data_IF_419812457954
#
_entry.id   IF_419812457954
#
_cell.length_a   1.000
_cell.length_b   1.000
_cell.length_c   1.000
_cell.angle_alpha   90.00
_cell.angle_beta   90.00
_cell.angle_gamma   90.00
#
_symmetry.space_group_name_H-M   'P 1'
#
loop_
_entity.id
_entity.type
_entity.pdbx_description
1 polymer ?
#
# COMPACT_ATOMS: atom_id res chain seq x y z
N UNK A 1 34.79 -25.63 -21.61
CA UNK A 1 34.90 -26.38 -20.51
C UNK A 1 32.97 -26.78 -21.07
N UNK A 2 32.53 -28.06 -21.33
CA UNK A 2 31.60 -27.75 -21.38
C UNK A 2 30.87 -27.89 -19.89
N UNK A 3 29.68 -27.41 -18.90
CA UNK A 3 29.11 -27.13 -18.56
C UNK A 3 28.71 -28.58 -17.68
N UNK A 4 29.21 -29.32 -16.40
CA UNK A 4 28.65 -30.22 -16.19
C UNK A 4 27.97 -30.01 -14.65
N UNK A 5 26.68 -30.36 -15.22
CA UNK A 5 25.72 -30.63 -14.14
C UNK A 5 25.92 -31.96 -13.36
N UNK A 6 25.16 -31.70 -12.05
CA UNK A 6 25.23 -32.74 -10.81
C UNK A 6 23.80 -32.61 -10.14
N UNK A 7 23.57 -33.43 -9.04
CA UNK A 7 22.42 -34.25 -8.89
C UNK A 7 22.32 -32.63 -7.24
N UNK A 8 23.62 -31.93 -7.07
CA UNK A 8 23.31 -31.23 -6.22
C UNK A 8 22.91 -29.74 -6.94
N UNK A 9 23.42 -29.51 -7.67
CA UNK A 9 23.51 -28.15 -8.53
C UNK A 9 21.47 -28.17 -8.56
N UNK A 10 20.45 -29.32 -9.18
CA UNK A 10 19.61 -29.26 -8.96
C UNK A 10 19.19 -29.23 -7.76
N UNK A 11 19.01 -30.01 -7.05
CA UNK A 11 19.22 -29.71 -5.30
C UNK A 11 18.76 -28.29 -5.01
N UNK A 12 20.16 -27.49 -5.54
CA UNK A 12 20.18 -26.00 -4.99
C UNK A 12 19.64 -26.04 -6.13
N UNK A 13 19.22 -25.91 -7.05
CA UNK A 13 18.28 -24.88 -7.62
C UNK A 13 16.87 -25.11 -7.65
N UNK A 14 16.23 -26.31 -6.77
CA UNK A 14 14.78 -26.83 -6.30
C UNK A 14 14.60 -25.92 -5.19
N UNK A 15 16.12 -25.92 -3.85
CA UNK A 15 15.74 -25.19 -2.84
C UNK A 15 15.56 -23.51 -2.84
N UNK A 16 16.17 -23.19 -3.91
CA UNK A 16 16.09 -21.56 -4.33
C UNK A 16 14.84 -21.10 -4.77
N UNK A 17 14.38 -22.10 -5.43
CA UNK A 17 12.87 -22.05 -6.27
C UNK A 17 11.67 -21.96 -4.96
N UNK A 18 12.19 -23.02 -4.21
CA UNK A 18 11.46 -22.89 -2.84
C UNK A 18 11.03 -21.47 -2.06
N UNK A 19 12.39 -21.65 -1.49
CA UNK A 19 12.48 -19.96 -1.09
C UNK A 19 12.09 -18.95 -1.40
N UNK A 20 12.63 -18.86 -2.85
CA UNK A 20 11.73 -17.51 -3.59
C UNK A 20 10.34 -17.40 -3.34
N UNK A 21 9.65 -18.63 -3.65
CA UNK A 21 8.12 -18.72 -3.66
C UNK A 21 7.72 -18.34 -2.71
N UNK A 22 8.40 -18.91 -1.41
CA UNK A 22 8.33 -18.10 -0.16
C UNK A 22 7.79 -16.68 -0.02
N UNK A 23 9.70 -16.27 -0.35
CA UNK A 23 9.67 -14.81 -0.35
C UNK A 23 8.34 -14.12 -1.32
N UNK A 24 8.34 -14.57 -2.31
CA UNK A 24 7.10 -14.08 -3.23
C UNK A 24 5.83 -13.90 -2.38
N UNK A 25 5.45 -14.77 -1.70
CA UNK A 25 4.25 -15.20 -0.96
C UNK A 25 3.89 -14.02 0.30
N UNK A 26 5.16 -14.39 0.96
CA UNK A 26 5.08 -13.19 2.06
C UNK A 26 5.29 -11.71 1.28
N UNK A 27 5.56 -11.35 0.34
CA UNK A 27 5.61 -9.86 -0.67
C UNK A 27 4.16 -9.44 -0.86
N UNK A 28 3.13 -10.42 -1.56
CA UNK A 28 2.03 -10.26 -2.30
C UNK A 28 1.37 -10.33 -0.81
N UNK A 29 1.58 -10.95 0.50
CA UNK A 29 0.25 -10.77 1.58
C UNK A 29 0.93 -9.62 2.12
N UNK A 30 1.89 -8.77 2.26
CA UNK A 30 2.00 -7.85 2.59
C UNK A 30 1.15 -6.47 1.65
N UNK A 31 1.39 -6.09 0.37
CA UNK A 31 1.22 -5.38 -0.43
C UNK A 31 -0.37 -5.77 0.10
N UNK A 32 -1.33 -6.58 -0.22
CA UNK A 32 -2.59 -6.92 -0.39
C UNK A 32 -3.37 -6.28 1.09
N UNK A 33 -2.59 -6.17 2.04
CA UNK A 33 -3.02 -6.09 3.48
C UNK A 33 -2.35 -4.07 3.76
N UNK A 34 -1.06 -4.03 2.57
CA UNK A 34 -1.04 -2.60 2.74
C UNK A 34 -2.64 -1.81 1.53
N UNK A 35 -2.50 -2.22 0.49
CA UNK A 35 -3.69 -2.05 -0.44
C UNK A 35 -5.07 -1.93 0.51
N UNK A 36 -5.42 -2.94 1.30
CA UNK A 36 -6.59 -2.78 2.02
C UNK A 36 -6.75 -1.63 3.52
N UNK A 37 -5.30 -0.97 3.68
CA UNK A 37 -5.41 -0.20 4.69
C UNK A 37 -5.44 0.97 3.95
N UNK A 38 -4.76 1.28 2.35
CA UNK A 38 -4.79 2.60 1.91
C UNK A 38 -6.38 2.81 1.19
N UNK A 39 -7.22 1.90 0.66
CA UNK A 39 -8.91 1.81 0.54
C UNK A 39 -9.26 2.11 1.85
N UNK A 40 -9.09 2.05 2.89
CA UNK A 40 -9.93 2.20 4.02
C UNK A 40 -9.70 3.48 4.35
N UNK A 41 -8.58 3.94 4.60
CA UNK A 41 -7.80 5.46 4.76
C UNK A 41 -8.55 6.42 3.71
N UNK A 42 -8.72 6.11 2.42
CA UNK A 42 -9.46 7.05 1.33
C UNK A 42 -10.74 6.78 1.50
N UNK A 43 -11.70 5.73 2.36
CA UNK A 43 -12.68 6.02 2.52
C UNK A 43 -13.14 6.42 3.69
N UNK A 44 -12.38 6.58 4.77
CA UNK A 44 -12.58 7.54 5.44
C UNK A 44 -12.17 9.03 5.38
N UNK A 45 -11.56 9.41 4.47
CA UNK A 45 -11.32 10.58 4.03
C UNK A 45 -12.41 11.14 3.32
N UNK A 46 -12.78 10.56 2.50
CA UNK A 46 -13.98 10.52 1.39
C UNK A 46 -15.28 11.36 2.63
N UNK A 47 -15.27 10.33 4.05
CA UNK A 47 -16.43 10.11 4.26
C UNK A 47 -16.33 11.60 5.42
N UNK A 48 -15.28 12.31 5.77
CA UNK A 48 -14.95 13.14 6.48
C UNK A 48 -15.00 14.63 5.34
N UNK A 49 -14.54 14.27 4.88
CA UNK A 49 -14.85 15.98 3.42
C UNK A 49 -15.97 15.87 2.96
N UNK A 50 -17.06 15.15 3.28
CA UNK A 50 -18.82 14.41 3.03
C UNK A 50 -18.97 15.76 4.16
N UNK A 51 -19.10 15.42 5.31
CA UNK A 51 -19.48 16.00 6.71
C UNK A 51 -18.97 17.33 6.60
N UNK A 52 -17.61 17.66 6.63
CA UNK A 52 -17.18 19.22 6.54
C UNK A 52 -17.96 19.86 5.31
N UNK A 53 -18.19 19.43 4.54
CA UNK A 53 -18.76 20.27 3.61
C UNK A 53 -21.05 20.33 3.80
N UNK A 54 -21.16 19.21 4.61
CA UNK A 54 -22.42 19.52 4.73
C UNK A 54 -22.32 20.33 6.41
N UNK A 55 -21.64 20.16 7.00
CA UNK A 55 -21.19 21.16 8.13
C UNK A 55 -21.13 22.84 7.49
N UNK A 56 -20.40 23.01 6.84
CA UNK A 56 -20.06 24.19 6.07
C UNK A 56 -21.17 24.91 5.53
N UNK A 57 -21.83 23.95 4.61
CA UNK A 57 -22.92 24.58 3.76
C UNK A 57 -24.25 25.01 4.98
N UNK A 58 -24.68 24.16 5.94
CA UNK A 58 -25.43 24.47 6.82
C UNK A 58 -25.41 25.70 8.06
N UNK A 59 -23.79 26.32 8.01
CA UNK A 59 -23.33 27.84 8.90
C UNK A 59 -23.57 28.29 8.24
N UNK A 60 -22.75 28.19 6.43
CA UNK A 60 -23.41 29.60 5.75
C UNK A 60 -24.62 29.64 4.62
N UNK A 61 -25.29 28.88 4.86
CA UNK A 61 -26.61 29.09 4.25
C UNK A 61 -27.54 29.23 4.93
N UNK A 62 -27.70 29.58 6.18
CA UNK A 62 -28.68 30.22 7.43
C UNK A 62 -29.64 29.58 8.17
N UNK A 63 -29.59 28.08 7.75
CA UNK A 63 -30.46 27.00 8.56
C UNK A 63 -30.64 27.27 10.06
N UNK A 64 -29.15 27.92 10.48
CA UNK A 64 -28.68 28.04 11.84
C UNK A 64 -29.35 29.55 11.53
N UNK A 65 -30.17 30.07 12.33
CA UNK A 65 -30.88 30.88 12.82
C UNK A 65 -30.33 32.00 13.91
N UNK A 66 -28.90 32.57 13.66
CA UNK A 66 -28.64 33.38 14.30
C UNK A 66 -29.52 35.13 14.78
N UNK A 67 -29.66 34.76 15.96
CA UNK A 67 -30.73 36.06 16.70
C UNK A 67 -29.18 36.58 17.57
N UNK A 68 -29.34 37.92 17.17
CA UNK A 68 -28.22 39.51 17.27
C UNK A 68 -27.35 39.18 18.49
N UNK A 69 -27.93 38.86 19.86
CA UNK A 69 -27.17 38.27 21.04
C UNK A 69 -26.44 38.39 21.30
N UNK A 70 -25.90 37.49 20.48
CA UNK A 70 -24.38 36.52 20.89
C UNK A 70 -23.09 36.77 20.00
N UNK A 71 -22.99 37.94 19.40
CA UNK A 71 -21.80 38.51 18.88
C UNK A 71 -20.49 38.24 19.54
N UNK A 72 -21.09 38.79 20.76
CA UNK A 72 -19.79 38.42 21.93
C UNK A 72 -19.16 37.43 22.34
N UNK A 73 -20.17 36.11 22.62
CA UNK A 73 -19.81 35.07 22.75
C UNK A 73 -19.18 34.24 21.31
N UNK A 74 -19.96 34.68 20.46
CA UNK A 74 -19.30 34.33 18.99
C UNK A 74 -18.08 34.49 18.58
N UNK A 75 -17.73 35.75 18.99
CA UNK A 75 -16.11 35.69 18.51
C UNK A 75 -15.14 34.89 19.08
N UNK A 76 -15.42 34.12 20.67
CA UNK A 76 -14.66 33.55 21.13
C UNK A 76 -15.00 32.10 20.56
N UNK A 77 -16.31 31.75 20.10
CA UNK A 77 -16.80 30.63 19.28
C UNK A 77 -16.05 31.00 17.65
N UNK A 78 -16.06 31.75 17.39
CA UNK A 78 -15.23 31.52 16.14
C UNK A 78 -13.67 31.48 15.63
N UNK A 79 -13.09 32.04 17.08
CA UNK A 79 -11.94 31.70 17.24
C UNK A 79 -11.63 29.94 17.48
N UNK A 80 -12.58 29.48 18.42
CA UNK A 80 -12.80 27.89 17.91
C UNK A 80 -13.02 27.39 16.84
N UNK A 81 -14.01 27.83 16.21
CA UNK A 81 -14.54 27.39 14.67
C UNK A 81 -13.02 27.57 13.94
N UNK A 82 -12.21 28.79 13.51
CA UNK A 82 -10.78 28.64 12.72
C UNK A 82 -9.89 28.09 13.36
N UNK A 83 -9.85 27.71 14.37
CA UNK A 83 -9.00 27.05 15.05
C UNK A 83 -9.72 25.49 15.08
N UNK A 84 -10.56 24.76 15.10
CA UNK A 84 -11.14 24.07 14.75
C UNK A 84 -11.00 23.27 12.87
N UNK A 85 -11.41 24.19 12.14
CA UNK A 85 -11.01 24.31 10.73
C UNK A 85 -9.37 24.28 10.07
N UNK A 86 -8.70 25.06 10.89
CA UNK A 86 -6.95 24.57 11.08
C UNK A 86 -6.75 23.63 11.23
N UNK A 87 -6.96 22.78 12.28
CA UNK A 87 -6.58 21.45 12.80
C UNK A 87 -7.05 20.53 11.85
N UNK A 88 -8.13 20.62 11.05
CA UNK A 88 -8.86 20.19 10.35
C UNK A 88 -7.78 19.90 9.11
N UNK A 89 -7.47 21.03 8.24
CA UNK A 89 -6.57 21.08 7.34
C UNK A 89 -5.41 20.57 7.44
N UNK A 90 -4.78 20.86 8.60
CA UNK A 90 -3.74 19.82 9.23
C UNK A 90 -3.92 18.19 9.07
N UNK A 91 -4.87 17.93 10.09
CA UNK A 91 -4.79 16.48 9.64
C UNK A 91 -5.59 15.63 8.48
N UNK A 92 -5.80 16.54 7.22
CA UNK A 92 -6.05 16.53 6.05
C UNK A 92 -4.43 16.05 5.62
N UNK A 93 -3.57 17.17 5.43
CA UNK A 93 -2.31 17.30 5.02
C UNK A 93 -1.75 16.25 6.07
N UNK A 94 -1.78 15.89 6.71
CA UNK A 94 -0.50 14.49 7.62
C UNK A 94 -1.57 13.39 6.76
N UNK A 95 -3.05 13.26 6.34
CA UNK A 95 -3.69 12.11 5.67
C UNK A 95 -3.12 11.94 4.48
N UNK A 96 -2.61 12.77 3.99
CA UNK A 96 -2.46 12.70 2.68
C UNK A 96 -1.00 12.30 2.38
N UNK A 97 0.10 12.89 2.95
CA UNK A 97 1.20 12.43 3.47
C UNK A 97 1.01 10.84 3.92
N UNK A 98 0.78 10.28 4.59
CA UNK A 98 0.29 9.08 4.58
C UNK A 98 0.21 7.82 3.32
N UNK A 99 -0.95 8.47 2.79
CA UNK A 99 -1.40 8.00 1.90
C UNK A 99 -0.37 8.04 0.21
N UNK A 100 0.18 8.85 0.55
CA UNK A 100 1.34 8.66 -0.47
C UNK A 100 2.43 7.93 0.03
N UNK A 101 3.01 7.91 1.45
CA UNK A 101 3.55 7.04 1.74
C UNK A 101 3.00 5.71 1.43
N UNK A 102 1.74 5.39 1.73
CA UNK A 102 1.71 3.82 1.83
C UNK A 102 1.51 3.37 0.12
N UNK A 103 1.24 4.41 -0.78
CA UNK A 103 1.37 3.74 -2.20
C UNK A 103 2.65 4.18 -2.79
N UNK A 104 3.86 4.88 -2.41
CA UNK A 104 4.97 4.53 -2.76
C UNK A 104 5.37 3.13 -2.20
N UNK A 105 5.00 2.71 -0.78
CA UNK A 105 5.71 1.58 -0.37
C UNK A 105 4.75 0.24 -1.38
N UNK A 106 3.42 0.34 -1.67
CA UNK A 106 3.14 -0.32 -2.62
C UNK A 106 3.87 -0.82 -3.81
N UNK A 107 4.16 0.16 -4.19
CA UNK A 107 5.03 0.32 -5.81
C UNK A 107 6.24 -0.27 -5.36
N UNK A 108 6.69 -0.18 -4.39
CA UNK A 108 8.41 -0.53 -4.24
C UNK A 108 8.15 -1.92 -4.00
N UNK A 109 6.57 -2.89 -3.67
CA UNK A 109 6.57 -4.17 -2.99
C UNK A 109 6.32 -4.63 -4.75
N UNK A 110 5.64 -4.34 -5.25
CA UNK A 110 5.28 -4.55 -6.80
C UNK A 110 6.32 -4.78 -7.23
N UNK A 111 7.56 -3.88 -7.19
CA UNK A 111 8.46 -4.24 -7.89
C UNK A 111 9.58 -5.45 -7.53
N UNK A 112 9.49 -5.77 -5.96
CA UNK A 112 10.10 -6.83 -5.36
C UNK A 112 9.51 -7.99 -6.13
N UNK A 113 8.15 -8.25 -6.08
CA UNK A 113 7.19 -9.20 -6.69
C UNK A 113 7.82 -9.06 -7.93
N UNK A 114 7.90 -8.51 -8.89
CA UNK A 114 7.82 -8.59 -10.26
C UNK A 114 9.66 -9.19 -10.23
N UNK A 115 10.97 -8.95 -9.10
CA UNK A 115 12.08 -9.07 -9.28
C UNK A 115 11.71 -10.83 -9.02
N UNK A 116 11.24 -11.30 -8.06
CA UNK A 116 10.88 -12.61 -7.59
C UNK A 116 10.15 -13.40 -8.50
N UNK A 117 9.30 -12.89 -9.26
CA UNK A 117 8.70 -13.42 -10.61
C UNK A 117 9.85 -13.81 -11.52
N UNK A 118 10.77 -13.08 -11.81
CA UNK A 118 11.93 -13.15 -12.71
C UNK A 118 12.74 -14.36 -12.17
N UNK A 119 12.92 -13.97 -10.58
CA UNK A 119 14.08 -15.05 -10.25
C UNK A 119 13.78 -16.81 -10.18
N UNK A 120 12.37 -16.46 -9.89
CA UNK A 120 10.77 -17.88 -10.09
C UNK A 120 11.09 -18.50 -11.82
N UNK A 121 11.28 -17.93 -12.57
CA UNK A 121 11.28 -18.18 -13.96
C UNK A 121 12.51 -18.91 -14.30
N UNK A 122 13.45 -17.98 -13.79
CA UNK A 122 14.72 -18.30 -14.36
C UNK A 122 15.43 -19.92 -13.28
N UNK A 123 15.22 -20.04 -12.10
CA UNK A 123 15.26 -21.16 -11.37
C UNK A 123 14.33 -22.50 -11.92
N UNK A 124 12.99 -22.39 -12.29
CA UNK A 124 12.68 -22.99 -13.27
C UNK A 124 13.34 -23.52 -14.71
N UNK A 125 13.85 -22.79 -15.13
CA UNK A 125 14.29 -23.06 -16.35
C UNK A 125 15.71 -23.47 -16.09
N UNK A 126 16.56 -23.52 -15.06
CA UNK A 126 17.34 -23.94 -14.76
C UNK A 126 17.54 -25.41 -14.28
N UNK A 127 16.04 -25.41 -13.60
CA UNK A 127 16.34 -26.82 -13.08
C UNK A 127 15.93 -28.10 -14.59
N UNK A 128 14.98 -27.46 -15.14
CA UNK A 128 14.33 -27.86 -16.63
C UNK A 128 16.33 -28.48 -17.61
N UNK A 129 17.08 -27.60 -17.71
CA UNK A 129 18.20 -27.97 -18.39
C UNK A 129 18.97 -28.87 -17.35
N UNK A 130 18.96 -28.87 -16.36
CA UNK A 130 19.74 -29.50 -15.20
C UNK A 130 19.19 -30.72 -15.23
N UNK A 131 17.88 -31.02 -15.24
CA UNK A 131 16.73 -32.79 -15.42
C UNK A 131 17.47 -33.06 -16.43
N UNK A 132 16.75 -32.40 -18.24
CA UNK A 132 17.36 -33.00 -18.93
C UNK A 132 18.62 -33.20 -19.27
N UNK A 133 19.66 -32.95 -18.77
CA UNK A 133 20.99 -32.97 -18.85
C UNK A 133 21.47 -34.19 -17.80
N UNK A 134 20.84 -34.46 -17.09
CA UNK A 134 21.26 -35.14 -16.15
C UNK A 134 20.54 -36.60 -16.77
N UNK A 135 19.03 -36.66 -17.48
CA UNK A 135 18.60 -37.81 -17.68
C UNK A 135 19.22 -38.19 -19.40
N UNK A 136 20.22 -37.08 -19.80
CA UNK A 136 20.68 -37.71 -20.87
C UNK A 136 22.06 -38.51 -21.03
N UNK A 137 22.48 -38.48 -19.24
CA UNK A 137 23.82 -39.23 -19.34
C UNK A 137 23.40 -40.83 -18.37
N UNK A 138 21.80 -40.67 -17.88
CA UNK A 138 21.37 -41.85 -17.25
C UNK A 138 20.75 -43.04 -18.64
N UNK A 139 20.64 -42.67 -19.57
CA UNK A 139 20.13 -43.02 -21.03
C UNK A 139 21.38 -43.26 -21.65
#
# INVERSE_FOLDING_TARGET
>A
MPTVYTWSDLRTAQRNLRNENSTRTDLVDKRDRLESAYSSICSYKSSFEEQKNIFTNSVYNGDFQWKGEVHDLVAGEFGTFFYIYSNYNDLFNRIDTVLDDINTKRLELDLQIDVCDGNIAAFQDLINIITTYLDNLTN
#
